data_IF_422341113944
#
_entry.id   IF_422341113944
#
_cell.length_a   1.000
_cell.length_b   1.000
_cell.length_c   1.000
_cell.angle_alpha   90.00
_cell.angle_beta   90.00
_cell.angle_gamma   90.00
#
_symmetry.space_group_name_H-M   'P 1'
#
loop_
_entity.id
_entity.type
_entity.pdbx_description
1 polymer ?
#
# COMPACT_ATOMS: atom_id res chain seq x y z
N UNK A 1 -70.57 27.04 -4.01
CA UNK A 1 -70.60 27.18 -4.94
C UNK A 1 -69.73 26.13 -5.38
N UNK A 2 -70.36 24.97 -5.64
CA UNK A 2 -69.82 23.58 -6.30
C UNK A 2 -71.17 22.96 -7.37
N UNK A 3 -70.95 22.97 -8.36
CA UNK A 3 -71.56 21.41 -9.00
C UNK A 3 -70.78 21.23 -10.36
N UNK A 4 -71.03 19.98 -10.50
CA UNK A 4 -70.28 19.51 -11.83
C UNK A 4 -70.68 19.16 -12.78
N UNK A 5 -70.12 19.84 -13.95
CA UNK A 5 -70.60 19.42 -15.62
C UNK A 5 -70.93 18.19 -15.80
N UNK A 6 -71.23 17.52 -15.66
CA UNK A 6 -71.75 15.85 -16.30
C UNK A 6 -71.71 15.83 -18.04
N UNK A 7 -70.21 15.96 -18.65
CA UNK A 7 -70.17 14.93 -19.92
C UNK A 7 -70.88 13.63 -20.46
N UNK A 8 -71.85 14.08 -21.34
CA UNK A 8 -72.24 13.04 -22.11
C UNK A 8 -72.10 11.60 -22.67
N UNK A 9 -72.40 10.56 -22.38
CA UNK A 9 -71.67 9.03 -23.03
C UNK A 9 -72.12 9.42 -24.61
N UNK A 10 -71.32 8.87 -25.35
CA UNK A 10 -71.32 8.62 -27.02
C UNK A 10 -70.75 7.36 -26.98
N UNK A 11 -71.84 6.58 -26.87
CA UNK A 11 -71.51 5.06 -27.85
C UNK A 11 -71.22 4.90 -29.04
N UNK A 12 -69.99 4.83 -29.60
CA UNK A 12 -70.05 4.20 -31.06
C UNK A 12 -69.64 2.77 -31.35
N UNK A 13 -70.30 2.12 -31.82
CA UNK A 13 -70.70 0.64 -32.61
C UNK A 13 -69.10 -0.02 -33.18
N UNK A 14 -68.90 -0.96 -32.72
CA UNK A 14 -67.89 -2.22 -33.37
C UNK A 14 -67.42 -2.48 -34.74
N UNK A 15 -66.41 -2.44 -35.28
CA UNK A 15 -66.68 -3.40 -35.88
C UNK A 15 -65.51 -4.51 -35.83
N UNK A 16 -66.10 -5.74 -35.17
CA UNK A 16 -65.29 -7.30 -35.65
C UNK A 16 -64.31 -7.11 -36.74
N UNK A 17 -62.87 -7.57 -36.13
CA UNK A 17 -62.34 -8.06 -37.25
C UNK A 17 -61.35 -9.10 -36.26
N UNK A 18 -61.94 -10.35 -36.79
CA UNK A 18 -61.10 -11.86 -35.86
C UNK A 18 -59.83 -12.24 -36.51
N UNK A 19 -58.48 -11.86 -35.93
CA UNK A 19 -57.44 -12.25 -36.70
C UNK A 19 -57.09 -12.92 -35.66
N UNK A 20 -56.80 -14.71 -35.79
CA UNK A 20 -56.18 -15.89 -35.46
C UNK A 20 -55.01 -15.59 -34.29
N UNK A 21 -55.38 -16.72 -33.45
CA UNK A 21 -53.80 -16.69 -32.18
C UNK A 21 -52.30 -16.79 -32.88
N UNK A 22 -51.90 -16.42 -32.36
CA UNK A 22 -50.61 -17.17 -32.12
C UNK A 22 -49.80 -17.31 -30.23
N UNK A 23 -49.95 -18.31 -30.65
CA UNK A 23 -49.54 -18.92 -28.82
C UNK A 23 -48.27 -18.83 -29.06
N UNK A 24 -47.63 -17.09 -28.37
CA UNK A 24 -46.06 -17.41 -27.82
C UNK A 24 -45.80 -17.50 -26.69
N UNK A 25 -46.01 -19.27 -26.14
CA UNK A 25 -45.09 -19.44 -25.14
C UNK A 25 -43.40 -19.18 -25.18
N UNK A 26 -42.53 -17.69 -25.06
CA UNK A 26 -41.19 -17.44 -25.14
C UNK A 26 -41.13 -17.94 -23.80
N UNK A 27 -40.17 -19.01 -23.77
CA UNK A 27 -39.44 -20.34 -22.64
C UNK A 27 -38.38 -18.46 -21.16
N UNK A 28 -39.17 -18.74 -20.34
CA UNK A 28 -38.22 -18.53 -19.15
C UNK A 28 -36.77 -18.96 -19.85
N UNK A 29 -36.33 -18.24 -20.26
CA UNK A 29 -34.59 -17.73 -20.05
C UNK A 29 -34.00 -16.67 -18.43
N UNK A 30 -33.74 -17.94 -17.85
CA UNK A 30 -33.21 -17.71 -16.39
C UNK A 30 -31.85 -16.37 -16.83
N UNK A 31 -32.88 -15.35 -16.39
CA UNK A 31 -31.98 -14.44 -15.58
C UNK A 31 -31.07 -15.09 -13.92
N UNK A 32 -30.33 -16.04 -14.36
CA UNK A 32 -29.27 -16.03 -13.50
C UNK A 32 -28.72 -14.70 -13.58
N UNK A 33 -29.39 -13.40 -12.88
CA UNK A 33 -28.69 -12.20 -12.65
C UNK A 33 -27.55 -12.57 -11.93
N UNK A 34 -26.39 -12.55 -11.86
CA UNK A 34 -25.01 -12.51 -11.06
C UNK A 34 -25.71 -12.37 -9.52
N UNK A 35 -25.74 -13.50 -8.49
CA UNK A 35 -26.02 -13.55 -7.20
C UNK A 35 -24.14 -13.29 -6.64
N UNK A 36 -23.99 -12.09 -7.16
CA UNK A 36 -22.64 -11.72 -6.49
C UNK A 36 -23.42 -11.20 -4.90
N UNK A 37 -23.77 -12.33 -4.57
CA UNK A 37 -23.75 -12.10 -2.77
C UNK A 37 -23.49 -10.27 -1.94
N UNK A 38 -24.71 -10.02 -1.58
CA UNK A 38 -24.18 -9.37 -0.36
C UNK A 38 -22.85 -9.03 0.40
N UNK A 39 -21.88 -9.78 0.13
CA UNK A 39 -20.51 -9.53 1.04
C UNK A 39 -20.50 -10.10 -0.28
N UNK A 40 -19.43 -9.65 -1.16
CA UNK A 40 -18.13 -10.17 -2.10
C UNK A 40 -16.86 -11.07 -1.56
N UNK A 41 -16.35 -11.79 -1.83
CA UNK A 41 -15.26 -12.49 -1.57
C UNK A 41 -13.71 -11.58 -1.42
N UNK A 42 -14.40 -10.44 -2.12
CA UNK A 42 -13.41 -9.24 -2.08
C UNK A 42 -13.26 -8.03 -1.42
N UNK A 43 -14.71 -7.98 -0.58
CA UNK A 43 -14.76 -6.83 -0.04
C UNK A 43 -13.98 -6.64 1.08
N UNK A 44 -13.01 -8.52 1.70
CA UNK A 44 -12.45 -7.97 2.81
C UNK A 44 -11.20 -8.27 2.28
N UNK A 45 -10.89 -8.45 1.16
CA UNK A 45 -9.36 -8.57 0.61
C UNK A 45 -8.68 -6.89 1.12
N UNK A 46 -7.99 -7.21 1.92
CA UNK A 46 -7.08 -6.12 2.56
C UNK A 46 -6.36 -5.70 1.44
N UNK A 47 -6.14 -4.91 1.07
CA UNK A 47 -5.29 -4.27 -0.02
C UNK A 47 -3.78 -4.50 -0.27
N UNK A 48 -3.76 -5.58 -1.59
CA UNK A 48 -2.16 -6.27 -1.82
C UNK A 48 -1.13 -4.83 -1.23
N UNK A 49 -0.54 -4.42 -0.26
CA UNK A 49 -0.07 -3.17 -0.12
C UNK A 49 0.39 -3.59 1.64
N UNK A 50 1.71 -3.48 1.40
CA UNK A 50 2.54 -4.03 2.74
C UNK A 50 2.06 -2.89 4.13
N UNK A 51 0.99 -2.00 3.74
CA UNK A 51 0.58 -1.09 5.08
C UNK A 51 -0.51 -1.67 6.08
N UNK A 52 -0.14 -1.21 7.15
CA UNK A 52 -1.12 -1.32 8.12
C UNK A 52 -2.32 -0.07 8.11
N UNK A 53 -3.41 -0.68 8.66
CA UNK A 53 -4.48 -0.32 8.91
C UNK A 53 -5.32 -0.25 9.89
N UNK A 54 -6.33 1.09 9.99
CA UNK A 54 -6.81 1.43 11.91
C UNK A 54 -7.66 2.66 11.63
N UNK A 55 -8.96 2.38 12.13
CA UNK A 55 -9.79 3.53 12.37
C UNK A 55 -9.42 3.81 13.24
N UNK A 56 -9.96 5.13 13.40
CA UNK A 56 -10.10 6.55 14.84
C UNK A 56 -11.15 7.31 14.84
N UNK A 57 -12.20 6.43 15.36
CA UNK A 57 -13.51 7.11 15.19
C UNK A 57 -13.93 7.75 13.45
N UNK A 58 -13.93 8.99 13.26
CA UNK A 58 -14.15 9.22 11.79
C UNK A 58 -13.21 8.89 10.96
N UNK A 59 -11.69 8.96 11.87
CA UNK A 59 -10.45 9.07 10.39
C UNK A 59 -10.04 7.71 10.34
N UNK A 60 -9.66 7.17 9.06
CA UNK A 60 -9.33 5.89 8.82
C UNK A 60 -7.66 6.16 8.28
N UNK A 61 -7.28 5.46 9.34
CA UNK A 61 -5.80 5.18 8.83
C UNK A 61 -5.24 4.33 7.74
N UNK A 62 -5.04 4.27 6.70
CA UNK A 62 -4.97 3.27 5.14
C UNK A 62 -3.40 3.27 5.32
N UNK A 63 -2.90 2.31 4.73
CA UNK A 63 -1.23 1.86 3.56
C UNK A 63 -0.37 2.73 4.65
N UNK A 64 -0.45 2.72 5.96
CA UNK A 64 0.14 3.28 6.97
C UNK A 64 1.58 2.16 6.53
N UNK A 65 3.14 2.58 6.37
CA UNK A 65 4.27 1.95 6.27
C UNK A 65 5.34 3.22 5.95
N UNK A 66 6.15 2.17 6.81
CA UNK A 66 8.06 3.02 6.46
C UNK A 66 8.67 2.37 5.26
N UNK A 67 8.76 3.49 4.10
CA UNK A 67 9.24 3.39 2.83
C UNK A 67 10.82 2.81 3.29
N UNK A 68 11.03 1.14 2.28
CA UNK A 68 12.25 0.76 2.00
C UNK A 68 13.40 1.58 1.66
N UNK A 69 14.37 2.18 2.52
CA UNK A 69 15.34 3.20 1.58
C UNK A 69 15.80 2.28 0.30
N UNK A 70 15.56 2.66 -1.03
CA UNK A 70 16.23 2.43 -2.70
C UNK A 70 17.81 2.74 -2.56
N UNK A 71 18.57 3.32 -1.69
CA UNK A 71 19.62 3.65 -2.09
C UNK A 71 20.45 3.50 -1.20
N UNK A 72 21.63 2.09 -0.82
CA UNK A 72 22.53 2.76 0.16
C UNK A 72 21.51 1.72 1.56
N UNK A 73 20.51 1.14 1.74
CA UNK A 73 19.94 0.57 2.46
C UNK A 73 20.68 0.10 4.02
N UNK A 74 22.05 -0.45 3.54
CA UNK A 74 22.83 -0.57 4.78
C UNK A 74 23.08 0.50 5.73
N UNK A 75 23.66 1.75 4.72
CA UNK A 75 24.20 2.72 5.91
C UNK A 75 22.87 3.49 6.62
N UNK A 76 21.48 3.39 5.84
CA UNK A 76 20.35 4.31 6.45
C UNK A 76 20.10 3.02 7.08
N UNK A 77 19.70 2.45 7.21
CA UNK A 77 19.19 1.27 8.23
C UNK A 77 20.45 1.16 9.51
N UNK A 78 21.87 1.49 9.19
CA UNK A 78 22.78 1.43 10.24
C UNK A 78 22.50 3.50 11.36
N UNK A 79 22.33 3.83 10.51
CA UNK A 79 22.18 5.28 10.57
C UNK A 79 20.39 5.58 11.79
N UNK A 80 20.03 4.63 11.56
CA UNK A 80 18.58 4.24 11.58
C UNK A 80 17.11 5.64 10.93
N UNK A 81 17.94 5.72 10.14
CA UNK A 81 17.14 6.89 8.88
C UNK A 81 17.99 7.65 8.01
N UNK A 82 17.46 8.52 7.50
CA UNK A 82 16.09 8.95 7.27
C UNK A 82 15.13 7.88 6.93
N UNK A 83 14.05 7.50 6.82
CA UNK A 83 13.30 6.62 6.46
C UNK A 83 11.79 7.59 6.15
N UNK A 84 11.53 7.19 5.06
CA UNK A 84 10.12 8.13 4.39
C UNK A 84 8.93 7.44 4.68
N UNK A 85 8.12 7.81 5.06
CA UNK A 85 6.70 7.34 6.04
C UNK A 85 5.42 7.51 4.54
N UNK A 86 4.77 6.18 4.18
CA UNK A 86 3.75 6.41 3.17
C UNK A 86 2.45 6.11 3.88
N UNK A 87 1.16 6.80 3.96
CA UNK A 87 0.40 6.51 4.83
C UNK A 87 -1.29 7.35 3.66
N UNK A 88 -2.32 6.96 3.52
CA UNK A 88 -3.19 7.71 3.76
C UNK A 88 -4.77 7.70 4.81
N UNK A 89 -4.60 9.27 5.11
CA UNK A 89 -5.90 9.50 6.69
C UNK A 89 -6.91 9.95 5.76
N UNK A 90 -8.01 9.12 5.54
CA UNK A 90 -9.47 9.72 5.32
C UNK A 90 -10.22 10.25 6.40
N UNK A 91 -11.24 10.83 6.15
CA UNK A 91 -12.05 11.30 7.15
C UNK A 91 -13.33 11.44 6.61
N UNK A 92 -13.99 10.36 7.32
CA UNK A 92 -15.33 10.05 6.97
C UNK A 92 -16.72 10.79 7.84
N UNK A 93 -15.91 11.82 8.32
CA UNK A 93 -17.08 13.03 9.09
C UNK A 93 -17.77 13.70 7.76
N UNK A 94 -18.98 13.94 7.54
CA UNK A 94 -19.95 15.12 6.61
C UNK A 94 -19.37 16.15 7.50
N UNK A 95 -18.96 16.68 8.25
CA UNK A 95 -19.27 18.09 8.84
C UNK A 95 -17.55 18.93 9.50
N UNK A 96 -17.09 17.96 10.12
CA UNK A 96 -15.96 18.08 10.98
C UNK A 96 -14.30 17.95 10.30
N UNK A 97 -14.13 19.21 10.29
CA UNK A 97 -12.33 19.23 9.73
C UNK A 97 -11.46 18.40 10.85
N UNK A 98 -10.49 17.62 10.55
CA UNK A 98 -10.04 17.48 11.26
C UNK A 98 -8.04 17.79 10.70
N UNK A 99 -7.15 18.38 11.42
CA UNK A 99 -6.13 17.75 11.49
C UNK A 99 -4.61 16.79 11.51
N UNK A 100 -3.94 16.60 10.96
CA UNK A 100 -2.55 15.67 11.28
C UNK A 100 -2.04 17.09 11.94
N UNK A 101 -1.87 16.93 12.99
CA UNK A 101 -0.45 17.61 13.85
C UNK A 101 0.67 17.08 13.78
N UNK A 102 0.66 16.14 14.21
CA UNK A 102 2.08 15.71 13.87
C UNK A 102 2.61 13.79 14.29
N UNK A 103 3.36 13.43 13.72
CA UNK A 103 3.66 11.81 13.86
C UNK A 103 4.73 11.76 14.97
N UNK A 104 4.41 10.92 15.58
CA UNK A 104 5.58 9.97 16.48
C UNK A 104 6.12 8.74 16.58
N UNK A 105 7.32 8.41 17.23
CA UNK A 105 8.05 7.50 16.86
C UNK A 105 8.46 7.12 18.35
N UNK A 106 8.74 6.03 18.87
CA UNK A 106 9.00 5.46 20.39
C UNK A 106 10.35 5.93 20.52
N UNK A 107 11.40 6.03 19.00
CA UNK A 107 12.96 6.50 18.84
C UNK A 107 12.73 7.03 17.37
N UNK A 108 13.37 8.31 17.32
CA UNK A 108 13.55 9.65 16.12
C UNK A 108 12.80 10.59 16.87
N UNK A 109 12.83 11.25 15.72
CA UNK A 109 12.30 12.13 15.31
C UNK A 109 11.37 12.04 13.57
N UNK A 110 10.30 12.38 13.48
CA UNK A 110 9.32 12.03 12.58
C UNK A 110 9.58 14.16 12.08
N UNK A 111 10.10 14.55 10.93
CA UNK A 111 9.36 15.82 10.43
C UNK A 111 8.83 15.47 8.63
N UNK A 112 8.05 17.02 8.73
CA UNK A 112 7.54 16.57 7.71
C UNK A 112 8.59 17.78 6.45
N UNK A 113 8.80 17.30 5.65
CA UNK A 113 9.87 17.66 4.69
C UNK A 113 8.84 18.11 3.42
N UNK A 114 7.87 18.31 3.07
CA UNK A 114 6.62 18.80 2.10
C UNK A 114 5.51 18.30 3.07
N UNK A 115 4.60 19.97 3.09
CA UNK A 115 3.48 20.32 3.68
C UNK A 115 3.82 20.26 5.07
N UNK A 116 5.09 21.07 5.23
CA UNK A 116 5.06 21.21 6.78
C UNK A 116 4.37 22.35 7.06
N UNK A 117 3.37 23.08 6.90
CA UNK A 117 2.38 24.00 7.49
C UNK A 117 1.32 23.42 8.09
N UNK A 118 0.93 23.79 8.80
CA UNK A 118 -0.43 23.18 9.71
C UNK A 118 -1.49 23.31 8.44
N UNK A 119 -1.68 24.26 7.92
CA UNK A 119 -2.61 23.92 6.58
C UNK A 119 -2.93 23.50 5.34
N UNK A 120 -1.65 22.42 5.74
CA UNK A 120 -1.08 21.36 4.61
C UNK A 120 -1.43 19.96 5.22
N UNK A 121 -1.94 20.17 6.16
CA UNK A 121 -2.39 18.99 6.88
C UNK A 121 -3.89 18.57 7.15
N UNK A 122 -4.57 19.54 6.82
CA UNK A 122 -5.96 19.80 7.05
C UNK A 122 -6.59 18.52 6.10
N UNK A 123 -7.69 18.19 7.00
CA UNK A 123 -8.64 16.76 6.30
C UNK A 123 -9.79 16.96 6.18
N UNK A 124 -10.17 17.68 5.04
CA UNK A 124 -12.16 18.39 5.05
C UNK A 124 -12.66 17.17 5.26
N UNK A 125 -14.05 17.39 5.35
CA UNK A 125 -15.06 16.43 5.68
C UNK A 125 -15.05 15.25 4.34
N UNK A 126 -15.29 14.30 3.94
CA UNK A 126 -15.24 13.32 3.06
C UNK A 126 -13.83 13.33 2.35
N UNK A 127 -12.46 14.00 2.52
CA UNK A 127 -11.54 13.53 2.25
C UNK A 127 -10.67 13.39 2.71
N UNK A 128 -9.43 13.26 2.08
CA UNK A 128 -7.94 12.32 2.38
C UNK A 128 -6.79 13.14 2.37
N UNK A 129 -6.15 12.99 3.08
CA UNK A 129 -4.44 13.25 3.28
C UNK A 129 -3.82 12.22 3.16
N UNK A 130 -2.58 12.67 1.87
CA UNK A 130 -1.49 11.28 1.60
C UNK A 130 -0.31 11.78 1.97
N UNK A 131 0.54 10.78 2.74
CA UNK A 131 1.81 10.97 3.22
C UNK A 131 2.57 10.09 2.13
N UNK A 132 3.41 10.63 1.77
CA UNK A 132 4.49 9.65 0.90
C UNK A 132 3.53 9.49 -0.78
N UNK A 133 4.51 8.51 -1.46
CA UNK A 133 4.22 7.77 -2.65
C UNK A 133 4.60 6.10 -2.71
N UNK A 134 3.59 5.63 -2.46
CA UNK A 134 3.66 4.00 -2.30
C UNK A 134 3.94 3.24 -3.71
N UNK A 135 4.53 2.77 -3.81
CA UNK A 135 4.62 2.09 -5.17
C UNK A 135 3.12 2.42 -5.94
N UNK A 136 2.89 2.77 -7.29
CA UNK A 136 2.06 2.50 -7.95
C UNK A 136 0.90 3.64 -7.47
N UNK A 137 0.60 4.19 -6.88
CA UNK A 137 -0.09 6.13 -6.20
C UNK A 137 -0.28 6.95 -7.45
N UNK A 138 -1.93 6.81 -7.63
CA UNK A 138 -2.14 8.19 -8.53
C UNK A 138 -2.28 9.39 -8.01
N UNK A 139 -1.93 10.30 -8.73
CA UNK A 139 -1.29 11.75 -7.74
C UNK A 139 -2.36 12.65 -7.66
N UNK A 140 -3.40 12.60 -8.72
CA UNK A 140 -4.36 14.19 -8.92
C UNK A 140 -5.17 14.53 -8.30
N UNK A 141 -5.40 14.54 -7.25
CA UNK A 141 -6.85 14.53 -6.08
C UNK A 141 -6.64 14.90 -4.84
N UNK A 142 -5.45 14.10 -4.14
CA UNK A 142 -5.06 14.41 -2.90
C UNK A 142 -3.99 15.18 -2.49
N UNK A 143 -3.89 16.22 -1.14
CA UNK A 143 -3.00 16.90 -0.67
C UNK A 143 -1.84 15.77 -0.04
N UNK A 144 -1.00 16.31 -1.00
CA UNK A 144 0.43 15.75 -0.41
C UNK A 144 1.23 16.32 0.66
N UNK A 145 1.21 15.45 1.32
CA UNK A 145 2.91 15.96 2.21
C UNK A 145 3.62 14.62 2.30
N UNK A 146 5.04 14.82 2.57
CA UNK A 146 6.14 14.00 2.53
C UNK A 146 6.96 13.80 4.33
N UNK A 147 6.50 13.23 4.52
CA UNK A 147 7.06 13.03 6.40
C UNK A 147 8.24 11.76 6.38
N UNK A 148 9.49 12.34 6.90
CA UNK A 148 10.77 11.70 7.29
C UNK A 148 10.76 11.18 8.48
N UNK A 149 11.43 9.94 9.07
CA UNK A 149 12.21 9.60 10.41
C UNK A 149 13.35 9.38 10.48
N UNK A 150 14.20 9.91 11.26
CA UNK A 150 15.53 10.26 11.44
C UNK A 150 15.57 9.31 13.17
N UNK A 151 16.92 9.00 13.38
CA UNK A 151 17.22 8.88 14.20
C UNK A 151 16.26 7.77 15.22
N UNK A 152 15.99 6.88 14.37
CA UNK A 152 15.08 5.61 14.82
C UNK A 152 16.23 4.75 15.35
N UNK A 153 17.32 4.62 14.97
CA UNK A 153 18.34 3.64 15.36
C UNK A 153 17.94 2.11 15.06
N UNK A 154 17.97 1.65 15.90
CA UNK A 154 17.53 -0.12 15.66
C UNK A 154 16.04 -0.31 15.68
N UNK A 155 15.61 0.58 16.01
CA UNK A 155 13.87 0.24 16.37
C UNK A 155 13.04 0.22 15.03
N UNK A 156 13.95 0.58 13.84
CA UNK A 156 13.25 0.52 12.22
C UNK A 156 14.23 -0.47 11.76
N UNK A 157 13.26 -1.27 11.30
CA UNK A 157 14.31 -2.42 10.81
C UNK A 157 13.57 -3.75 9.66
N UNK A 158 14.22 -3.95 8.46
CA UNK A 158 13.32 -4.88 7.61
C UNK A 158 12.74 -5.86 8.06
N UNK A 159 11.65 -6.44 7.48
CA UNK A 159 10.90 -7.42 8.30
C UNK A 159 9.94 -7.10 10.02
N UNK A 160 10.53 -5.77 10.27
CA UNK A 160 9.73 -5.51 11.82
C UNK A 160 8.94 -4.13 11.79
N UNK A 161 8.10 -4.45 12.69
CA UNK A 161 7.05 -3.08 12.54
C UNK A 161 7.14 -2.35 13.70
N UNK A 162 7.16 -1.05 13.36
CA UNK A 162 7.62 0.03 14.23
C UNK A 162 6.39 0.94 14.95
N UNK A 163 5.85 0.97 16.18
CA UNK A 163 4.78 2.06 16.56
C UNK A 163 5.18 3.27 15.96
N UNK A 164 3.95 4.31 15.41
CA UNK A 164 3.94 5.30 14.83
C UNK A 164 2.81 5.76 15.44
N UNK A 165 2.65 7.10 16.44
CA UNK A 165 1.68 7.57 16.79
C UNK A 165 1.52 8.57 16.23
N UNK A 166 -0.03 8.66 15.49
CA UNK A 166 -0.38 10.29 14.76
C UNK A 166 -1.37 10.94 15.62
N UNK A 167 -1.17 12.18 16.09
CA UNK A 167 -1.45 12.92 16.69
C UNK A 167 -2.91 14.15 15.67
N UNK A 168 -3.96 14.24 16.56
CA UNK A 168 -4.72 14.71 15.91
C UNK A 168 -5.68 15.90 16.17
N UNK A 169 -5.75 16.93 15.17
CA UNK A 169 -7.15 18.33 16.33
C UNK A 169 -7.97 18.16 15.11
N UNK A 170 -9.06 18.60 16.14
CA UNK A 170 -10.61 18.52 15.10
C UNK A 170 -10.77 20.28 15.17
N UNK A 171 -11.25 21.06 14.22
CA UNK A 171 -11.90 22.00 14.10
C UNK A 171 -13.20 22.72 15.21
N UNK A 172 -13.28 23.47 15.90
CA UNK A 172 -14.28 23.50 16.74
C UNK A 172 -15.10 24.73 16.19
N UNK A 173 -16.20 24.79 16.22
CA UNK A 173 -17.45 25.93 16.00
C UNK A 173 -17.41 27.16 15.89
N UNK A 174 -16.25 27.62 16.72
CA UNK A 174 -15.93 29.32 16.59
C UNK A 174 -14.55 29.11 15.91
N UNK A 175 -14.41 28.17 15.07
CA UNK A 175 -13.14 27.91 14.17
C UNK A 175 -11.97 27.24 14.08
N UNK A 176 -11.63 27.34 15.75
CA UNK A 176 -10.04 27.39 16.18
C UNK A 176 -9.87 25.47 16.13
N UNK A 177 -9.00 25.26 16.15
CA UNK A 177 -8.13 23.70 16.47
C UNK A 177 -8.33 23.50 18.03
N UNK A 178 -8.55 22.29 18.19
CA UNK A 178 -8.70 21.54 19.83
C UNK A 178 -7.99 20.21 19.22
N UNK A 179 -7.55 19.83 20.15
CA UNK A 179 -7.32 18.56 20.57
C UNK A 179 -8.20 17.56 20.13
N UNK A 180 -7.67 16.27 19.27
CA UNK A 180 -8.82 15.12 19.25
C UNK A 180 -8.03 14.18 19.62
N UNK A 181 -7.29 14.05 20.21
CA UNK A 181 -6.20 12.82 20.65
C UNK A 181 -5.54 12.20 19.35
N UNK A 182 -4.94 10.85 19.59
CA UNK A 182 -3.71 10.20 19.17
C UNK A 182 -4.54 8.75 18.49
N UNK A 183 -3.84 8.39 17.91
CA UNK A 183 -3.63 6.54 17.68
C UNK A 183 -2.35 5.80 17.27
N UNK A 184 -2.46 4.72 17.80
CA UNK A 184 -0.83 4.26 17.74
C UNK A 184 -0.90 3.02 16.44
N UNK A 185 -0.13 3.35 15.31
CA UNK A 185 0.28 2.33 14.16
C UNK A 185 0.76 1.25 14.46
N UNK A 186 0.34 0.38 14.01
CA UNK A 186 1.76 -0.93 13.83
C UNK A 186 2.55 -0.82 12.50
N UNK A 187 3.44 0.11 12.38
CA UNK A 187 3.85 0.35 10.84
C UNK A 187 4.84 -0.83 10.54
N UNK A 188 4.73 -1.66 9.19
CA UNK A 188 5.67 -2.44 8.86
C UNK A 188 6.94 -1.08 7.77
N UNK A 189 8.00 -2.34 7.91
CA UNK A 189 8.76 -1.54 6.85
C UNK A 189 8.91 -2.38 5.03
N UNK A 190 8.15 -1.54 4.65
CA UNK A 190 8.00 -2.07 3.73
C UNK A 190 9.03 -2.13 2.38
N UNK A 191 9.61 -3.55 1.93
CA UNK A 191 10.49 -3.37 1.01
C UNK A 191 10.45 -3.28 -0.28
N UNK A 192 9.07 -3.15 -0.41
CA UNK A 192 8.65 -4.07 -2.11
C UNK A 192 9.09 -5.30 -2.55
N UNK A 193 8.71 -5.51 -3.84
CA UNK A 193 9.13 -6.94 -4.40
C UNK A 193 10.90 -6.66 -4.53
N UNK A 194 11.34 -5.72 -4.55
CA UNK A 194 12.84 -5.17 -4.86
C UNK A 194 13.77 -5.89 -4.36
N UNK A 195 13.67 -7.30 -3.74
CA UNK A 195 14.96 -8.41 -3.45
C UNK A 195 14.95 -9.07 -4.44
N UNK A 196 15.53 -8.92 -5.58
CA UNK A 196 15.61 -10.16 -6.38
C UNK A 196 15.79 -11.50 -5.89
N UNK A 197 15.38 -12.45 -5.87
CA UNK A 197 14.87 -13.33 -4.99
C UNK A 197 16.30 -14.27 -5.27
N UNK A 198 17.18 -14.38 -4.71
CA UNK A 198 18.35 -15.12 -4.76
C UNK A 198 18.17 -16.31 -4.95
N UNK A 199 17.58 -17.11 -5.50
CA UNK A 199 17.24 -18.83 -5.43
C UNK A 199 18.52 -19.36 -6.35
N UNK A 200 19.31 -19.17 -5.29
CA UNK A 200 20.20 -20.20 -5.10
C UNK A 200 20.50 -21.73 -4.34
N UNK A 201 19.77 -22.64 -5.02
CA UNK A 201 19.82 -23.59 -4.28
C UNK A 201 20.72 -23.86 -3.34
N UNK A 202 20.57 -23.87 -1.92
CA UNK A 202 21.31 -24.30 -1.02
C UNK A 202 21.46 -25.69 -1.12
N UNK A 203 22.44 -26.23 -1.88
CA UNK A 203 22.67 -27.71 -1.66
C UNK A 203 22.53 -28.00 -3.33
N UNK A 204 23.82 -27.37 -4.26
CA UNK A 204 24.49 -28.43 -5.04
C UNK A 204 25.85 -28.67 -4.72
N UNK A 205 25.60 -30.08 -4.16
CA UNK A 205 27.19 -30.38 -3.86
C UNK A 205 28.43 -30.16 -4.62
N UNK A 206 29.48 -29.71 -5.11
CA UNK A 206 30.20 -29.83 -5.92
C UNK A 206 30.77 -31.89 -6.21
N UNK A 207 29.76 -31.62 -7.41
CA UNK A 207 30.42 -33.44 -7.98
C UNK A 207 31.45 -33.21 -8.79
N UNK A 208 32.66 -33.63 -8.30
CA UNK A 208 33.93 -33.43 -8.67
C UNK A 208 33.88 -34.94 -9.56
N UNK A 209 33.70 -34.34 -10.94
CA UNK A 209 34.58 -35.12 -11.73
C UNK A 209 34.09 -34.91 -13.27
N UNK A 210 35.10 -34.55 -14.18
CA UNK A 210 35.40 -34.52 -15.18
C UNK A 210 36.60 -33.67 -15.91
N UNK A 211 37.61 -34.56 -15.46
CA UNK A 211 38.90 -34.45 -15.84
C UNK A 211 39.44 -34.60 -17.26
N UNK A 212 39.06 -33.56 -18.07
CA UNK A 212 39.74 -34.14 -19.73
C UNK A 212 40.89 -33.79 -19.23
N UNK A 213 41.85 -33.99 -19.03
CA UNK A 213 43.28 -33.94 -18.82
C UNK A 213 43.68 -34.59 -20.34
N UNK A 214 44.96 -34.11 -21.53
CA UNK A 214 45.46 -34.90 -22.24
C UNK A 214 46.36 -35.89 -21.96
N UNK A 215 46.85 -37.60 -22.82
CA UNK A 215 47.14 -37.79 -22.53
C UNK A 215 48.30 -37.63 -23.20
N UNK A 216 49.61 -37.11 -22.29
CA UNK A 216 50.90 -36.87 -22.83
C UNK A 216 51.58 -38.03 -21.04
N UNK A 217 52.45 -39.16 -22.13
CA UNK A 217 53.06 -40.01 -21.02
C UNK A 217 54.69 -39.29 -20.41
N UNK A 218 54.97 -39.76 -19.31
CA UNK A 218 55.83 -40.68 -19.27
C UNK A 218 57.47 -39.57 -19.12
N UNK A 219 57.97 -39.38 -17.84
CA UNK A 219 59.55 -39.99 -17.24
C UNK A 219 59.85 -38.57 -16.36
N UNK A 220 60.68 -39.46 -15.30
CA UNK A 220 61.26 -38.37 -14.97
C UNK A 220 61.52 -38.23 -13.43
N UNK A 221 61.57 -39.38 -12.53
CA UNK A 221 61.87 -39.26 -11.13
C UNK A 221 63.49 -38.31 -11.01
N UNK A 222 63.36 -37.87 -9.64
CA UNK A 222 64.46 -37.39 -8.88
C UNK A 222 65.29 -36.24 -9.36
N UNK A 223 65.40 -35.26 -8.05
CA UNK A 223 66.28 -35.32 -6.96
C UNK A 223 67.54 -35.04 -6.91
N UNK A 224 68.15 -33.76 -6.69
CA UNK A 224 69.73 -33.48 -6.56
C UNK A 224 69.82 -31.85 -6.37
N UNK A 225 70.22 -32.02 -5.56
CA UNK A 225 71.04 -30.50 -4.55
C UNK A 225 71.58 -29.61 -5.36
N UNK A 226 71.72 -28.50 -4.88
CA UNK A 226 72.85 -27.33 -4.83
C UNK A 226 72.82 -26.17 -5.49
N UNK A 227 72.80 -24.92 -5.24
CA UNK A 227 73.51 -24.28 -5.72
C UNK A 227 73.62 -22.90 -4.20
N UNK A 228 74.88 -23.25 -3.72
CA UNK A 228 75.65 -21.81 -3.19
C UNK A 228 76.68 -21.50 -4.38
N UNK A 229 76.61 -19.87 -4.18
CA UNK A 229 77.24 -18.95 -5.36
C UNK A 229 78.27 -18.39 -3.31
N UNK A 230 79.28 -18.30 -3.30
CA UNK A 230 80.46 -17.66 -2.57
C UNK A 230 81.55 -17.58 -3.46
N UNK A 231 82.26 -16.50 -4.07
CA UNK A 231 83.18 -15.73 -4.02
C UNK A 231 84.66 -16.58 -3.76
N UNK A 232 85.38 -15.78 -4.43
CA UNK A 232 86.17 -14.83 -4.85
C UNK A 232 87.34 -14.65 -4.03
N UNK A 233 88.29 -15.38 -4.51
CA UNK A 233 89.94 -14.88 -4.92
C UNK A 233 90.61 -15.64 -3.70
#
# INVERSE_FOLDING_TARGET
>A
MLSLSARRSAVRPSRLATAVAAIGMAVALGTTGCSAGQISQTANQLPAVNGANVNYGALELRDVQILFPEQDAPTVFGNGGPFELAFAVANSDDLDYYRLKEITAEKGKVEFTEGADSDDRIIPPGQALRGGLPVGANTAIEKKVTAELTGAGKTVAAGLTTDLTFHFEKRDANGSWIDAGETTVQTPVDAGAELERVNVPRNAEPTFYNQHHDEGGDAGHEGGDEHSEDGGH
#
